data_IF_179406384061
#
_entry.id   IF_179406384061
#
_cell.length_a   1.000
_cell.length_b   1.000
_cell.length_c   1.000
_cell.angle_alpha   90.00
_cell.angle_beta   90.00
_cell.angle_gamma   90.00
#
_symmetry.space_group_name_H-M   'P 1'
#
loop_
_entity.id
_entity.type
_entity.pdbx_description
1 polymer ?
#
# COMPACT_ATOMS: atom_id res chain seq x y z
N UNK A 1 -13.61 -7.05 -7.05
CA UNK A 1 -13.21 -7.35 -5.53
C UNK A 1 -13.74 -6.63 -4.20
N UNK A 2 -13.67 -7.73 -3.42
CA UNK A 2 -14.16 -7.04 -1.88
C UNK A 2 -12.50 -7.11 -1.25
N UNK A 3 -13.08 -5.77 -0.27
CA UNK A 3 -11.70 -6.01 0.42
C UNK A 3 -12.24 -6.48 1.82
N UNK A 4 -11.67 -7.54 2.50
CA UNK A 4 -11.86 -7.82 3.80
C UNK A 4 -10.33 -7.60 4.85
N UNK A 5 -11.20 -7.55 6.26
CA UNK A 5 -9.87 -6.52 6.74
C UNK A 5 -10.06 -7.46 8.32
N UNK A 6 -8.99 -8.16 9.08
CA UNK A 6 -9.28 -8.27 10.65
C UNK A 6 -10.09 -6.88 11.45
N UNK A 7 -11.08 -8.06 12.35
CA UNK A 7 -11.51 -7.05 13.31
C UNK A 7 -10.92 -5.66 13.95
N UNK A 8 -9.78 -6.10 14.57
CA UNK A 8 -8.43 -4.85 14.62
C UNK A 8 -8.06 -4.35 14.07
N UNK A 9 -8.11 -4.59 12.92
CA UNK A 9 -7.61 -3.55 11.33
C UNK A 9 -9.38 -2.50 11.40
N UNK A 10 -10.00 -3.19 11.54
CA UNK A 10 -11.60 -2.49 11.53
C UNK A 10 -11.45 -1.40 12.38
N UNK A 11 -11.49 -2.01 13.78
CA UNK A 11 -11.55 -1.15 14.73
C UNK A 11 -10.74 0.23 15.00
N UNK A 12 -9.69 0.25 14.40
CA UNK A 12 -8.75 0.95 13.54
C UNK A 12 -8.96 1.97 12.90
N UNK A 13 -9.60 1.23 11.69
CA UNK A 13 -10.50 2.24 10.67
C UNK A 13 -11.12 2.82 11.43
N UNK A 14 -12.38 2.27 11.88
CA UNK A 14 -13.65 2.92 12.86
C UNK A 14 -13.43 4.00 13.64
N UNK A 15 -12.11 3.89 14.38
CA UNK A 15 -12.03 4.63 15.33
C UNK A 15 -11.37 6.42 14.44
N UNK A 16 -10.70 5.84 13.66
CA UNK A 16 -10.43 7.61 12.99
C UNK A 16 -11.57 7.91 11.85
N UNK A 17 -12.33 6.73 11.48
CA UNK A 17 -13.51 7.85 10.78
C UNK A 17 -14.09 8.43 11.76
N UNK A 18 -14.94 8.00 12.65
CA UNK A 18 -15.47 8.34 14.19
C UNK A 18 -14.68 9.89 14.54
N UNK A 19 -13.84 9.74 14.73
CA UNK A 19 -12.70 11.13 14.98
C UNK A 19 -12.37 12.09 13.88
N UNK A 20 -12.69 11.82 12.79
CA UNK A 20 -12.50 12.68 11.61
C UNK A 20 -13.72 12.85 10.91
N UNK A 21 -14.82 12.48 11.57
CA UNK A 21 -16.08 12.82 10.15
C UNK A 21 -16.25 11.95 9.05
N UNK A 22 -15.03 11.33 8.87
CA UNK A 22 -14.74 10.68 7.49
C UNK A 22 -15.67 9.54 7.12
N UNK A 23 -16.70 9.20 6.28
CA UNK A 23 -17.28 7.68 6.12
C UNK A 23 -16.29 7.26 5.73
N UNK A 24 -16.49 5.67 5.98
CA UNK A 24 -14.86 4.45 5.79
C UNK A 24 -14.82 4.10 4.77
N UNK A 25 -16.00 4.18 3.63
CA UNK A 25 -15.54 4.08 2.23
C UNK A 25 -14.42 5.47 1.61
N UNK A 26 -15.05 6.30 1.83
CA UNK A 26 -14.18 7.56 1.87
C UNK A 26 -12.44 7.54 2.09
N UNK A 27 -12.96 6.63 3.61
CA UNK A 27 -11.18 6.84 3.84
C UNK A 27 -10.52 5.78 3.18
N UNK A 28 -10.74 4.59 3.15
CA UNK A 28 -10.10 3.60 2.24
C UNK A 28 -10.18 3.49 0.80
N UNK A 29 -10.55 4.36 0.28
CA UNK A 29 -10.33 4.60 -1.13
C UNK A 29 -9.67 5.76 -0.99
N UNK A 30 -9.18 6.65 0.13
CA UNK A 30 -8.34 7.37 0.26
C UNK A 30 -6.90 6.71 -0.04
N UNK A 31 -6.83 5.76 0.93
CA UNK A 31 -5.65 5.31 1.64
C UNK A 31 -5.40 4.16 0.15
N UNK A 32 -6.26 3.77 -0.74
CA UNK A 32 -5.74 2.89 -1.75
C UNK A 32 -5.46 3.86 -2.86
N UNK A 33 -5.97 4.98 -3.37
CA UNK A 33 -5.18 5.91 -3.92
C UNK A 33 -3.97 6.04 -3.48
N UNK A 34 -3.57 6.20 -2.31
CA UNK A 34 -1.82 6.94 -2.14
C UNK A 34 -1.02 5.66 -2.07
N UNK A 35 -1.42 4.62 -1.86
CA UNK A 35 -0.76 3.47 -1.89
C UNK A 35 -0.29 3.04 -3.47
N UNK A 36 -1.79 2.94 -4.11
CA UNK A 36 -1.08 3.26 -5.83
C UNK A 36 -0.38 4.15 -5.97
N UNK A 37 -0.55 5.28 -5.96
CA UNK A 37 0.41 6.11 -5.97
C UNK A 37 1.63 5.91 -5.51
N UNK A 38 2.23 5.75 -4.48
CA UNK A 38 3.41 5.07 -3.96
C UNK A 38 4.20 3.81 -4.61
N UNK A 39 3.30 2.93 -4.96
CA UNK A 39 3.83 2.04 -5.53
C UNK A 39 4.05 2.56 -7.57
N UNK A 40 3.27 3.13 -8.12
CA UNK A 40 3.87 3.40 -9.23
C UNK A 40 5.03 4.56 -9.31
N UNK A 41 5.55 5.35 -7.81
CA UNK A 41 6.97 6.21 -7.66
C UNK A 41 7.50 5.19 -7.48
N UNK A 42 7.13 4.21 -6.62
CA UNK A 42 8.52 2.97 -6.67
C UNK A 42 8.77 2.29 -7.66
N UNK A 43 7.97 2.34 -8.64
CA UNK A 43 8.07 1.50 -9.55
C UNK A 43 8.96 1.87 -10.93
N UNK A 44 9.44 3.81 -10.58
CA UNK A 44 9.98 4.37 -11.32
C UNK A 44 11.57 4.57 -10.71
N UNK A 45 11.68 3.69 -9.51
CA UNK A 45 13.36 3.28 -9.74
C UNK A 45 12.95 2.11 -10.12
N UNK A 46 13.89 1.69 -10.92
CA UNK A 46 14.84 0.43 -11.34
C UNK A 46 14.67 0.19 -9.88
N UNK A 47 14.49 -1.48 -9.82
CA UNK A 47 15.20 -2.45 -8.64
C UNK A 47 15.80 -2.50 -9.64
N UNK A 48 17.26 -1.41 -9.31
CA UNK A 48 18.84 -1.86 -9.09
C UNK A 48 18.64 -3.39 -8.29
N UNK A 49 18.77 -4.38 -9.32
CA UNK A 49 18.71 -5.47 -8.79
C UNK A 49 20.21 -5.83 -8.65
N UNK A 50 20.44 -6.54 -7.22
CA UNK A 50 21.77 -6.68 -6.82
C UNK A 50 22.48 -7.27 -8.37
N UNK A 51 23.60 -6.75 -8.12
CA UNK A 51 24.63 -7.19 -9.05
C UNK A 51 25.73 -8.47 -8.69
N UNK A 52 24.68 -9.75 -8.31
CA UNK A 52 24.79 -10.76 -7.78
C UNK A 52 24.30 -12.09 -8.94
N UNK A 53 24.83 -11.88 -9.95
CA UNK A 53 24.85 -12.59 -10.65
C UNK A 53 26.14 -12.61 -11.89
N UNK A 54 27.34 -12.93 -10.91
CA UNK A 54 27.75 -14.60 -11.97
C UNK A 54 28.05 -14.65 -13.35
N UNK A 55 29.16 -15.23 -13.97
CA UNK A 55 29.75 -15.34 -15.17
C UNK A 55 30.16 -14.52 -15.57
N UNK A 56 31.67 -14.79 -16.31
CA UNK A 56 32.22 -15.49 -16.97
C UNK A 56 34.39 -16.10 -16.47
N UNK A 57 34.14 -16.59 -16.13
CA UNK A 57 35.65 -17.40 -16.42
C UNK A 57 36.42 -16.88 -17.66
N UNK A 58 37.49 -15.99 -17.87
CA UNK A 58 38.10 -16.41 -18.81
C UNK A 58 39.72 -16.04 -18.60
#
# INVERSE_FOLDING_TARGET
MKLTFSNSTMDAIMHECRRTGTPVATFINRLVDAEAERIRTNMKNPIEGENNVRESRN
#
